data_IF_912781581604
#
_entry.id   IF_912781581604
#
_cell.length_a   1.000
_cell.length_b   1.000
_cell.length_c   1.000
_cell.angle_alpha   90.00
_cell.angle_beta   90.00
_cell.angle_gamma   90.00
#
_symmetry.space_group_name_H-M   'P 1'
#
loop_
_entity.id
_entity.type
_entity.pdbx_description
1 polymer ?
#
# COMPACT_ATOMS: atom_id res chain seq x y z
N UNK A 1 16.72 -2.14 27.89
CA UNK A 1 16.91 -1.49 26.08
C UNK A 1 16.01 -2.87 25.31
N UNK A 2 15.80 -3.58 25.32
CA UNK A 2 14.98 -4.76 24.70
C UNK A 2 13.44 -4.33 24.41
N UNK A 3 12.65 -3.76 25.87
CA UNK A 3 11.27 -3.92 25.81
C UNK A 3 11.24 -2.35 24.61
N UNK A 4 11.91 -1.69 24.71
CA UNK A 4 11.38 -0.55 24.20
C UNK A 4 11.70 -0.55 22.44
N UNK A 5 12.94 -1.54 21.91
CA UNK A 5 12.81 -1.54 20.60
C UNK A 5 12.09 -2.37 20.16
N UNK A 6 11.37 -3.41 20.73
CA UNK A 6 10.31 -4.16 20.60
C UNK A 6 8.96 -3.44 20.52
N UNK A 7 8.60 -2.13 21.22
CA UNK A 7 7.68 -1.48 21.15
C UNK A 7 7.66 -0.82 19.94
N UNK A 8 8.55 -0.03 19.93
CA UNK A 8 9.07 0.70 18.73
C UNK A 8 8.79 -0.34 17.02
N UNK A 9 8.87 -1.53 17.25
CA UNK A 9 8.74 -2.00 16.32
C UNK A 9 7.19 -2.87 15.95
N UNK A 10 6.24 -2.85 16.86
CA UNK A 10 5.28 -3.14 17.38
C UNK A 10 4.45 -1.97 16.31
N UNK A 11 5.04 -0.88 16.88
CA UNK A 11 3.84 0.61 16.66
C UNK A 11 4.02 0.90 15.05
N UNK A 12 5.58 0.77 14.57
CA UNK A 12 6.07 1.42 13.26
C UNK A 12 5.12 -0.17 12.36
N UNK A 13 4.83 -1.25 12.53
CA UNK A 13 4.16 -2.50 12.16
C UNK A 13 2.65 -2.02 11.90
N UNK A 14 1.92 -1.17 12.95
CA UNK A 14 1.01 -0.95 13.30
C UNK A 14 0.55 0.04 12.33
N UNK A 15 1.10 1.25 12.25
CA UNK A 15 1.50 2.58 11.47
C UNK A 15 1.42 1.87 10.00
N UNK A 16 2.46 0.86 9.55
CA UNK A 16 2.71 0.25 8.24
C UNK A 16 1.28 0.01 7.66
N UNK A 17 0.58 -1.58 8.39
CA UNK A 17 -0.67 -1.82 8.79
C UNK A 17 -1.61 -0.67 8.17
N UNK A 18 -1.69 -0.01 8.99
CA UNK A 18 -3.15 1.33 9.07
C UNK A 18 -2.55 1.88 7.80
N UNK A 19 -1.67 2.54 7.01
CA UNK A 19 -1.43 3.24 5.99
C UNK A 19 -1.85 2.45 4.78
N UNK A 20 -1.27 1.35 4.89
CA UNK A 20 -1.46 0.39 3.44
C UNK A 20 -3.12 0.22 3.29
N UNK A 21 -3.90 0.26 4.70
CA UNK A 21 -5.52 -0.25 4.42
C UNK A 21 -6.20 0.96 3.84
N UNK A 22 -5.45 2.38 4.19
CA UNK A 22 -6.12 3.93 3.87
C UNK A 22 -5.48 3.86 2.68
N UNK A 23 -4.23 3.43 2.51
CA UNK A 23 -3.89 3.38 0.89
C UNK A 23 -4.48 2.74 -0.05
N UNK A 24 -5.05 1.68 0.28
CA UNK A 24 -6.00 0.64 -0.90
C UNK A 24 -7.66 1.29 -0.49
N UNK A 25 -7.66 2.06 0.23
CA UNK A 25 -9.36 2.69 -0.06
C UNK A 25 -8.99 3.61 -0.95
N UNK A 26 -8.04 4.49 -0.94
CA UNK A 26 -8.08 5.73 -1.78
C UNK A 26 -7.77 5.43 -3.07
N UNK A 27 -6.77 4.19 -3.39
CA UNK A 27 -6.30 3.55 -4.50
C UNK A 27 -7.95 3.33 -5.33
N UNK A 28 -8.34 2.26 -4.94
CA UNK A 28 -9.35 1.59 -4.82
C UNK A 28 -10.77 2.92 -5.82
N UNK A 29 -10.91 4.17 -4.97
CA UNK A 29 -11.47 4.99 -5.32
C UNK A 29 -11.04 5.98 -6.38
N UNK A 30 -9.94 6.04 -6.82
CA UNK A 30 -8.67 6.92 -7.80
C UNK A 30 -8.80 6.04 -9.17
N UNK A 31 -8.84 4.52 -8.95
CA UNK A 31 -8.78 3.47 -10.00
C UNK A 31 -10.41 2.86 -10.59
N UNK A 32 -11.08 2.73 -9.73
CA UNK A 32 -12.17 2.20 -10.50
C UNK A 32 -13.57 3.08 -9.95
N UNK A 33 -13.53 3.61 -8.59
CA UNK A 33 -15.45 4.18 -7.92
C UNK A 33 -15.10 5.46 -8.85
N UNK A 34 -14.55 6.13 -8.85
CA UNK A 34 -14.54 7.80 -9.16
C UNK A 34 -15.01 8.22 -10.79
N UNK A 35 -14.38 6.63 -11.47
CA UNK A 35 -14.44 6.68 -12.65
C UNK A 35 -16.09 6.23 -12.98
N UNK A 36 -16.17 5.00 -12.45
CA UNK A 36 -17.58 4.25 -12.65
C UNK A 36 -18.81 5.55 -12.42
N UNK A 37 -18.62 5.86 -10.71
CA UNK A 37 -19.43 7.27 -10.48
C UNK A 37 -19.58 8.29 -11.60
N UNK A 38 -18.63 8.61 -12.41
CA UNK A 38 -18.80 9.14 -13.56
C UNK A 38 -19.69 9.43 -14.66
N UNK A 39 -19.23 7.60 -14.74
CA UNK A 39 -20.02 6.86 -16.11
C UNK A 39 -22.09 7.20 -15.85
N UNK A 40 -22.00 7.21 -14.55
CA UNK A 40 -23.83 6.92 -14.46
C UNK A 40 -24.67 8.11 -14.69
N UNK A 41 -25.88 7.62 -15.07
CA UNK A 41 -26.55 8.46 -15.66
C UNK A 41 -26.84 9.75 -15.09
N UNK A 42 -26.93 11.08 -15.25
CA UNK A 42 -26.91 12.42 -15.02
C UNK A 42 -27.52 12.73 -13.82
N UNK A 43 -27.22 13.00 -12.43
CA UNK A 43 -27.27 13.15 -11.02
C UNK A 43 -26.60 12.21 -10.52
N UNK A 44 -27.15 10.60 -10.75
CA UNK A 44 -27.03 9.62 -10.16
C UNK A 44 -25.49 9.37 -9.54
N UNK A 45 -24.07 9.66 -10.10
CA UNK A 45 -23.05 9.54 -9.47
C UNK A 45 -22.53 10.59 -8.17
N UNK A 46 -23.35 11.50 -8.49
CA UNK A 46 -22.97 12.86 -7.00
C UNK A 46 -23.80 12.42 -6.41
N UNK A 47 -25.13 11.96 -5.97
CA UNK A 47 -26.13 11.16 -5.25
C UNK A 47 -25.17 10.13 -4.54
N UNK A 48 -25.16 8.89 -5.46
CA UNK A 48 -23.84 7.69 -5.02
C UNK A 48 -22.84 8.42 -4.22
N UNK A 49 -22.13 9.46 -4.75
CA UNK A 49 -21.14 9.58 -3.62
C UNK A 49 -21.42 10.28 -2.60
N UNK A 50 -22.51 11.26 -2.57
CA UNK A 50 -23.09 11.79 -1.38
C UNK A 50 -23.74 10.76 -0.11
N UNK A 51 -24.00 9.37 -0.81
CA UNK A 51 -24.28 8.72 0.27
C UNK A 51 -23.05 8.13 1.14
N UNK A 52 -21.84 7.94 -0.01
CA UNK A 52 -20.75 6.74 0.45
C UNK A 52 -20.07 8.19 1.44
N UNK A 53 -20.47 9.32 1.41
CA UNK A 53 -19.83 10.30 2.22
C UNK A 53 -20.36 10.37 3.81
N UNK A 54 -21.30 10.06 3.41
CA UNK A 54 -22.06 9.50 4.48
C UNK A 54 -21.69 8.47 5.30
N UNK A 55 -21.73 7.41 4.70
CA UNK A 55 -21.13 6.06 5.08
C UNK A 55 -19.98 5.39 5.50
N UNK A 56 -19.26 5.95 4.69
CA UNK A 56 -17.65 6.30 5.50
C UNK A 56 -17.47 6.39 6.39
N UNK A 57 -18.23 7.64 6.83
CA UNK A 57 -18.12 7.95 8.19
C UNK A 57 -18.06 7.24 9.85
N UNK A 58 -17.70 6.10 9.97
CA UNK A 58 -17.95 4.80 10.65
C UNK A 58 -17.48 4.57 11.27
N UNK A 59 -17.27 3.85 12.60
CA UNK A 59 -16.54 3.88 13.86
C UNK A 59 -15.14 3.25 13.60
N UNK A 60 -15.34 1.83 12.79
CA UNK A 60 -14.23 1.43 12.05
C UNK A 60 -13.55 1.79 10.84
N UNK A 61 -14.02 2.74 9.97
CA UNK A 61 -13.23 3.90 9.23
C UNK A 61 -12.31 4.56 9.96
N UNK A 62 -13.09 5.47 11.00
CA UNK A 62 -12.49 6.50 12.01
C UNK A 62 -11.64 6.02 12.66
N UNK A 63 -11.44 5.07 13.37
CA UNK A 63 -10.71 4.21 13.98
C UNK A 63 -8.96 3.66 13.27
N UNK A 64 -9.26 3.39 12.21
CA UNK A 64 -8.15 2.99 11.49
C UNK A 64 -7.58 4.59 10.77
N UNK A 65 -8.47 5.23 10.74
CA UNK A 65 -7.99 6.42 9.88
C UNK A 65 -7.26 7.47 10.67
N UNK A 66 -7.98 7.54 11.99
CA UNK A 66 -7.34 8.85 12.89
C UNK A 66 -6.39 7.79 13.66
N UNK A 67 -6.71 6.68 13.78
CA UNK A 67 -5.67 6.05 15.30
C UNK A 67 -4.40 5.70 14.40
N UNK A 68 -4.53 5.18 12.53
CA UNK A 68 -3.07 5.56 12.07
C UNK A 68 -2.77 7.02 12.40
N UNK A 69 -3.22 7.77 12.10
CA UNK A 69 -2.43 9.34 12.77
C UNK A 69 -2.06 9.30 13.11
N UNK A 70 -2.96 8.94 15.32
CA UNK A 70 -2.02 8.99 16.66
C UNK A 70 -0.72 8.31 16.51
N UNK A 71 -0.86 7.07 15.87
CA UNK A 71 0.80 6.26 15.38
C UNK A 71 1.25 6.55 14.95
N UNK A 72 1.32 7.44 13.79
CA UNK A 72 2.16 8.52 13.24
C UNK A 72 2.67 9.72 13.75
N UNK A 73 1.95 10.29 14.46
CA UNK A 73 2.39 11.39 15.94
C UNK A 73 3.45 10.83 16.58
N UNK A 74 2.94 9.57 17.28
CA UNK A 74 3.83 8.92 18.08
C UNK A 74 5.36 8.21 17.76
N UNK A 75 4.85 8.18 16.54
CA UNK A 75 6.28 7.65 16.18
C UNK A 75 7.42 8.66 15.51
N UNK A 76 6.76 10.00 15.03
CA UNK A 76 7.78 11.15 14.51
C UNK A 76 8.19 11.37 16.24
N UNK A 77 7.25 11.46 17.16
CA UNK A 77 7.93 11.41 18.91
C UNK A 77 9.47 11.08 19.31
N UNK A 78 8.94 9.76 18.86
CA UNK A 78 9.73 8.58 18.89
C UNK A 78 11.13 8.68 18.46
N UNK A 79 11.19 8.85 17.16
CA UNK A 79 12.15 9.27 16.17
C UNK A 79 12.81 10.79 16.43
N UNK A 80 11.93 11.46 16.83
CA UNK A 80 12.68 12.97 17.60
C UNK A 80 13.17 13.31 18.80
N UNK A 81 13.13 12.19 19.45
CA UNK A 81 13.98 12.12 20.66
C UNK A 81 15.36 11.08 20.98
N UNK A 82 14.63 9.88 20.45
CA UNK A 82 15.65 8.70 20.37
C UNK A 82 16.57 8.35 19.01
N UNK A 83 17.79 8.40 19.10
CA UNK A 83 18.54 7.86 17.93
C UNK A 83 18.82 6.46 17.66
N UNK A 84 18.25 6.11 16.56
CA UNK A 84 18.08 4.76 16.16
C UNK A 84 18.35 5.04 14.24
N UNK A 85 18.52 3.66 13.79
CA UNK A 85 19.08 3.39 12.50
C UNK A 85 17.63 3.32 11.83
N UNK A 86 17.66 3.88 10.81
CA UNK A 86 16.39 4.05 10.12
C UNK A 86 15.00 5.49 11.16
N UNK A 87 15.44 6.26 11.70
CA UNK A 87 14.82 7.01 12.41
C UNK A 87 14.09 7.80 11.37
N UNK A 88 14.87 8.40 10.47
CA UNK A 88 14.88 8.99 9.31
C UNK A 88 13.16 9.05 8.37
N UNK A 89 13.24 7.70 8.47
CA UNK A 89 12.56 6.79 7.65
C UNK A 89 10.88 6.50 8.60
N UNK A 90 11.17 6.60 9.81
CA UNK A 90 9.82 6.73 10.58
C UNK A 90 9.59 8.23 10.35
N UNK A 91 10.34 9.41 10.55
CA UNK A 91 9.97 10.59 10.18
C UNK A 91 9.32 10.86 8.75
N UNK A 92 9.89 10.07 7.83
CA UNK A 92 9.22 10.36 6.62
C UNK A 92 7.80 9.64 6.08
N UNK A 93 7.62 8.46 6.70
CA UNK A 93 6.69 7.72 7.00
C UNK A 93 5.34 8.57 7.76
N UNK A 94 5.40 9.39 8.98
CA UNK A 94 4.89 9.78 9.84
C UNK A 94 4.51 10.98 8.75
N UNK A 95 4.97 11.95 8.28
CA UNK A 95 5.17 12.87 7.24
C UNK A 95 3.97 12.89 6.53
N UNK A 96 4.78 11.59 5.70
CA UNK A 96 4.03 11.60 4.44
C UNK A 96 1.87 11.07 4.55
N UNK A 97 2.12 10.33 6.04
CA UNK A 97 0.79 10.21 6.59
C UNK A 97 -0.16 11.53 6.95
N UNK A 98 0.48 12.11 7.98
CA UNK A 98 -0.27 13.35 8.40
C UNK A 98 -0.63 14.45 7.60
N UNK A 99 0.47 14.75 6.90
CA UNK A 99 0.32 15.66 5.51
C UNK A 99 -0.28 15.28 4.71
N UNK A 100 0.14 14.29 3.84
CA UNK A 100 -0.18 13.83 2.44
C UNK A 100 -1.79 13.00 2.63
N UNK A 101 -2.26 12.42 3.71
CA UNK A 101 -3.48 11.99 4.27
C UNK A 101 -4.57 12.52 4.98
N UNK A 102 -3.92 13.01 5.89
CA UNK A 102 -4.73 13.97 6.88
C UNK A 102 -5.36 15.31 6.85
N UNK A 103 -3.68 16.11 6.62
CA UNK A 103 -3.77 17.48 6.28
C UNK A 103 -4.79 17.63 4.86
N UNK A 104 -4.55 16.78 3.98
CA UNK A 104 -4.94 16.91 2.24
C UNK A 104 -7.07 16.74 2.58
N UNK A 105 -7.06 15.39 3.36
CA UNK A 105 -8.42 15.06 3.85
C UNK A 105 -9.23 16.53 4.35
N UNK A 106 -8.33 16.46 5.65
CA UNK A 106 -9.36 17.94 6.31
C UNK A 106 -9.15 19.27 5.32
N UNK A 107 -8.31 20.21 4.63
CA UNK A 107 -8.23 20.73 4.00
C UNK A 107 -8.69 21.24 2.30
N UNK A 108 -9.33 19.66 1.81
CA UNK A 108 -9.31 19.66 0.62
C UNK A 108 -10.57 18.99 0.50
N UNK A 109 -10.49 17.33 0.90
CA UNK A 109 -11.30 16.12 0.82
C UNK A 109 -12.82 16.81 1.30
N UNK A 110 -13.12 16.71 2.67
CA UNK A 110 -13.90 17.07 3.27
C UNK A 110 -14.89 18.24 2.73
N UNK A 111 -13.91 19.07 2.24
CA UNK A 111 -14.51 20.79 2.13
C UNK A 111 -15.34 20.28 0.70
N UNK A 112 -14.77 19.76 -0.29
CA UNK A 112 -15.39 19.34 -1.74
C UNK A 112 -16.52 18.28 -1.17
N UNK A 113 -16.28 17.56 -0.42
CA UNK A 113 -17.57 16.90 -0.08
C UNK A 113 -18.68 16.94 0.68
N UNK A 114 -18.45 18.45 1.56
CA UNK A 114 -19.77 19.05 2.19
C UNK A 114 -20.54 19.87 1.29
N UNK A 115 -19.57 20.52 0.34
CA UNK A 115 -20.12 21.33 -0.74
C UNK A 115 -21.01 20.87 -1.80
N UNK A 116 -20.45 19.45 -2.19
CA UNK A 116 -21.02 18.94 -3.03
C UNK A 116 -22.54 18.21 -2.58
N UNK A 117 -22.43 18.14 -1.11
CA UNK A 117 -23.94 17.89 -0.52
C UNK A 117 -25.06 19.12 -0.39
N UNK A 118 -24.16 20.07 -0.98
CA UNK A 118 -25.65 21.43 -0.80
C UNK A 118 -26.50 21.55 -1.68
N UNK A 119 -25.83 20.81 -3.05
CA UNK A 119 -26.25 20.70 -4.23
C UNK A 119 -27.35 19.80 -4.91
N UNK A 120 -28.52 19.99 -5.44
CA UNK A 120 -29.66 18.70 -6.10
C UNK A 120 -28.69 18.32 -7.04
N UNK A 121 -28.28 17.04 -6.89
CA UNK A 121 -27.48 16.17 -8.12
C UNK A 121 -28.76 16.13 -9.34
N UNK A 122 -30.01 16.90 -9.47
CA UNK A 122 -30.47 16.42 -10.63
C UNK A 122 -30.80 18.05 -11.41
N UNK A 123 -30.16 18.74 -10.41
CA UNK A 123 -30.37 20.21 -11.19
C UNK A 123 -29.01 20.57 -12.27
N UNK A 124 -29.60 21.35 -13.05
CA UNK A 124 -28.04 21.84 -13.53
C UNK A 124 -26.94 22.23 -12.86
N UNK A 125 -27.04 22.89 -11.68
CA UNK A 125 -26.01 23.12 -11.11
C UNK A 125 -25.34 22.65 -9.89
N UNK A 126 -26.04 21.35 -10.17
CA UNK A 126 -25.62 20.05 -9.14
C UNK A 126 -24.70 19.32 -10.73
N UNK A 127 -25.12 19.33 -11.35
CA UNK A 127 -24.40 18.46 -12.66
C UNK A 127 -22.99 19.04 -12.87
N UNK A 128 -23.02 20.38 -12.73
CA UNK A 128 -21.76 21.32 -13.30
C UNK A 128 -20.74 21.22 -11.75
N UNK A 129 -21.53 21.41 -10.73
CA UNK A 129 -20.45 20.79 -9.52
C UNK A 129 -20.34 19.50 -9.47
N UNK A 130 -20.73 18.91 -9.71
CA UNK A 130 -20.55 17.18 -9.82
C UNK A 130 -18.96 17.18 -10.63
N UNK A 131 -18.83 17.87 -12.18
CA UNK A 131 -17.60 17.92 -12.79
C UNK A 131 -16.59 18.94 -12.34
N UNK A 132 -17.16 19.76 -11.28
CA UNK A 132 -15.81 20.63 -10.37
C UNK A 132 -15.74 19.76 -9.38
N UNK A 133 -16.46 18.84 -8.74
CA UNK A 133 -16.38 18.21 -7.75
C UNK A 133 -15.03 16.71 -7.85
N UNK A 134 -15.31 16.42 -9.61
CA UNK A 134 -14.53 15.15 -9.60
C UNK A 134 -13.20 15.78 -10.20
N UNK A 135 -12.81 16.76 -10.66
CA UNK A 135 -11.79 17.20 -11.05
C UNK A 135 -10.66 17.83 -9.86
N UNK A 136 -11.29 18.37 -8.53
CA UNK A 136 -10.67 18.70 -7.76
C UNK A 136 -10.50 17.45 -6.52
N UNK A 137 -11.25 16.84 -6.54
CA UNK A 137 -11.18 16.00 -5.62
C UNK A 137 -10.24 14.68 -5.90
N UNK A 138 -10.50 14.17 -7.31
CA UNK A 138 -9.85 13.10 -7.86
C UNK A 138 -7.99 13.22 -7.64
N UNK A 139 -7.55 14.14 -8.23
CA UNK A 139 -5.93 14.63 -7.86
C UNK A 139 -5.63 14.74 -6.70
N UNK A 140 -6.31 15.28 -5.77
CA UNK A 140 -6.59 15.04 -4.26
C UNK A 140 -6.25 13.76 -3.69
N UNK A 141 -6.96 12.63 -3.80
CA UNK A 141 -7.08 11.23 -3.54
C UNK A 141 -6.07 10.92 -4.20
N UNK A 142 -5.84 11.18 -5.40
CA UNK A 142 -4.45 10.10 -6.01
C UNK A 142 -3.36 10.60 -5.10
N UNK A 143 -3.26 11.94 -4.76
CA UNK A 143 -2.24 12.24 -3.46
C UNK A 143 -1.81 11.55 -2.34
N UNK A 144 -3.10 11.39 -1.97
CA UNK A 144 -3.49 10.52 -0.59
C UNK A 144 -3.19 9.09 -0.95
N UNK A 145 -3.39 8.43 -2.14
CA UNK A 145 -2.99 7.58 -2.72
C UNK A 145 -1.74 6.77 -2.44
N UNK A 146 -0.45 8.05 -3.32
CA UNK A 146 0.51 8.27 -3.46
C UNK A 146 1.33 8.06 -1.86
N UNK A 147 0.71 9.13 -1.14
CA UNK A 147 1.53 9.67 0.26
C UNK A 147 1.29 8.22 0.96
N UNK A 148 0.19 7.29 0.90
CA UNK A 148 0.43 6.10 1.85
C UNK A 148 1.14 5.40 1.47
N UNK A 149 1.36 4.92 0.05
CA UNK A 149 2.62 3.90 -0.86
C UNK A 149 3.49 4.37 -0.26
N UNK A 150 4.40 5.88 -0.33
CA UNK A 150 5.44 5.71 -0.01
C UNK A 150 5.26 6.08 1.56
N UNK A 151 4.76 5.93 2.21
CA UNK A 151 4.78 5.40 3.90
C UNK A 151 4.57 4.36 4.17
N UNK A 152 4.20 3.38 3.08
CA UNK A 152 4.46 1.89 3.99
C UNK A 152 5.80 1.58 3.30
N UNK A 153 6.34 2.18 2.47
CA UNK A 153 7.76 1.72 2.18
C UNK A 153 8.45 2.11 2.84
N UNK A 154 8.38 3.78 3.26
CA UNK A 154 9.47 3.98 3.98
C UNK A 154 9.22 3.40 5.85
N UNK A 155 8.39 3.28 6.11
CA UNK A 155 7.99 2.49 7.19
C UNK A 155 8.90 0.90 7.15
N UNK A 156 8.26 0.74 6.07
CA UNK A 156 8.99 -0.69 5.68
C UNK A 156 10.44 -1.13 5.59
N UNK A 157 11.38 0.05 5.39
CA UNK A 157 12.58 0.34 5.32
C UNK A 157 12.62 0.43 6.80
N UNK A 158 12.37 1.59 7.30
CA UNK A 158 12.33 1.68 8.99
C UNK A 158 12.62 -0.09 9.82
N UNK A 159 11.74 -0.89 9.36
CA UNK A 159 11.75 -2.37 10.31
C UNK A 159 13.14 -2.92 9.68
N UNK A 160 13.36 -2.78 8.45
CA UNK A 160 14.71 -3.15 7.82
C UNK A 160 15.79 -2.67 8.35
N UNK A 161 16.08 -1.36 8.69
CA UNK A 161 17.12 -0.72 9.02
C UNK A 161 17.44 -1.15 10.47
N UNK A 162 16.22 -1.61 11.54
CA UNK A 162 16.49 -2.20 12.93
C UNK A 162 16.73 -3.84 12.92
N UNK A 163 17.01 -4.60 11.49
CA UNK A 163 16.81 -6.29 11.89
C UNK A 163 18.35 -5.98 11.44
N UNK A 164 19.29 -5.63 10.81
CA UNK A 164 20.84 -5.43 10.03
C UNK A 164 21.56 -4.96 11.28
N UNK A 165 21.91 -5.91 12.17
CA UNK A 165 22.66 -6.28 13.26
C UNK A 165 23.09 -7.77 13.76
N UNK A 166 23.48 -8.38 12.48
CA UNK A 166 23.74 -10.09 12.79
C UNK A 166 24.78 -10.13 11.27
N UNK A 167 25.45 -9.23 10.91
CA UNK A 167 26.78 -9.96 10.65
C UNK A 167 27.72 -10.14 11.45
N UNK A 168 27.31 -11.59 11.80
CA UNK A 168 28.86 -12.30 12.31
C UNK A 168 30.06 -11.86 11.32
N UNK A 169 30.89 -11.44 11.86
CA UNK A 169 32.27 -11.16 11.53
C UNK A 169 32.88 -12.83 11.24
N UNK A 170 32.78 -13.01 9.80
CA UNK A 170 33.84 -14.25 10.15
C UNK A 170 35.15 -13.98 10.49
N UNK A 171 35.55 -15.14 11.20
CA UNK A 171 37.06 -15.13 12.18
C UNK A 171 37.60 -15.11 11.35
N UNK A 172 38.85 -13.84 10.99
CA UNK A 172 39.51 -13.28 10.48
C UNK A 172 40.85 -14.29 10.47
N UNK A 173 41.14 -15.47 9.40
CA UNK A 173 42.01 -16.24 9.68
C UNK A 173 43.27 -15.08 9.16
N UNK A 174 43.92 -15.39 10.08
CA UNK A 174 44.95 -15.10 10.32
C UNK A 174 46.12 -15.15 9.27
N UNK A 175 47.17 -14.32 9.23
CA UNK A 175 47.78 -14.22 7.86
C UNK A 175 49.39 -14.64 8.51
N UNK A 176 49.48 -16.52 7.94
CA UNK A 176 50.27 -16.83 9.32
C UNK A 176 51.23 -17.50 7.47
N UNK A 177 52.54 -17.48 7.96
CA UNK A 177 53.57 -17.38 7.09
C UNK A 177 53.47 -19.09 6.00
N UNK A 178 54.09 -18.08 4.81
CA UNK A 178 54.54 -19.01 3.48
C UNK A 178 55.55 -20.63 4.37
N UNK A 179 55.22 -21.22 3.43
CA UNK A 179 56.22 -22.37 3.47
C UNK A 179 56.30 -23.30 1.90
N UNK A 180 56.57 -23.47 1.05
CA UNK A 180 56.88 -23.89 -0.38
C UNK A 180 57.12 -25.46 0.01
N UNK A 181 56.42 -26.29 -0.52
CA UNK A 181 57.10 -27.65 -0.53
C UNK A 181 56.76 -28.79 -1.82
N UNK A 182 57.43 -28.49 -2.69
CA UNK A 182 57.41 -29.26 -4.32
C UNK A 182 57.12 -30.70 -3.72
N UNK A 183 56.53 -31.60 -4.42
CA UNK A 183 56.03 -33.16 -4.20
C UNK A 183 55.17 -33.39 -5.00
N UNK A 184 55.42 -34.37 -6.11
CA UNK A 184 55.06 -35.19 -7.06
C UNK A 184 54.51 -36.14 -6.08
N UNK A 185 53.07 -36.70 -6.26
CA UNK A 185 52.60 -38.42 -5.85
C UNK A 185 51.54 -38.24 -7.00
N UNK A 186 51.43 -39.46 -7.85
CA UNK A 186 50.14 -39.95 -8.23
C UNK A 186 49.11 -40.15 -7.46
N UNK A 187 47.84 -40.46 -7.94
CA UNK A 187 46.86 -40.83 -7.14
C UNK A 187 45.36 -41.43 -7.08
N UNK A 188 44.82 -41.75 -8.26
CA UNK A 188 43.33 -42.42 -7.98
C UNK A 188 42.26 -41.02 -8.05
N UNK A 189 41.64 -41.43 -9.28
CA UNK A 189 40.17 -40.73 -9.12
C UNK A 189 39.33 -41.80 -8.45
N UNK A 190 38.47 -41.27 -7.34
CA UNK A 190 36.99 -41.93 -7.07
C UNK A 190 35.83 -41.97 -8.16
N UNK A 191 35.68 -43.30 -8.10
CA UNK A 191 34.11 -43.58 -9.00
C UNK A 191 33.14 -43.36 -8.33
N UNK A 192 32.44 -42.74 -8.58
CA UNK A 192 30.96 -43.00 -7.82
C UNK A 192 29.87 -41.06 -8.30
N UNK A 193 30.41 -40.23 -9.12
CA UNK A 193 28.78 -39.60 -9.13
C UNK A 193 27.58 -40.12 -9.32
N UNK A 194 26.40 -39.59 -8.71
CA UNK A 194 25.14 -40.50 -9.60
C UNK A 194 24.87 -39.60 -10.05
N UNK A 195 24.45 -40.06 -11.73
CA UNK A 195 23.63 -39.86 -12.26
C UNK A 195 22.22 -39.18 -12.20
N UNK A 196 22.24 -37.82 -11.98
CA UNK A 196 21.09 -36.76 -11.66
C UNK A 196 20.05 -36.93 -13.06
N UNK A 197 19.17 -38.19 -13.25
CA UNK A 197 18.24 -37.91 -14.57
C UNK A 197 17.34 -36.61 -14.43
N UNK A 198 17.24 -36.85 -16.03
CA UNK A 198 16.81 -35.59 -16.38
C UNK A 198 15.67 -35.43 -16.04
N UNK A 199 15.23 -34.29 -15.24
CA UNK A 199 13.65 -33.96 -14.96
C UNK A 199 13.07 -33.79 -16.19
N UNK A 200 12.07 -34.68 -16.77
CA UNK A 200 11.30 -34.32 -17.89
C UNK A 200 10.73 -32.64 -17.48
N UNK A 201 10.73 -31.85 -18.16
CA UNK A 201 9.60 -30.78 -17.59
C UNK A 201 8.18 -30.72 -18.33
N UNK A 202 7.70 -31.12 -17.44
CA UNK A 202 6.28 -30.42 -17.06
C UNK A 202 5.80 -29.78 -17.07
N UNK A 203 5.68 -28.82 -18.58
CA UNK A 203 4.91 -27.40 -18.40
C UNK A 203 3.43 -27.40 -17.29
N UNK A 204 4.05 -26.20 -16.62
CA UNK A 204 2.83 -26.18 -15.88
C UNK A 204 1.26 -25.60 -16.58
N UNK A 205 0.35 -26.11 -17.17
CA UNK A 205 -0.68 -24.98 -17.74
C UNK A 205 -1.34 -24.23 -16.92
N UNK A 206 -1.29 -23.27 -16.84
CA UNK A 206 -2.54 -22.81 -15.77
C UNK A 206 -3.37 -22.73 -16.56
N UNK A 207 -5.11 -23.16 -15.54
CA UNK A 207 -6.88 -23.20 -16.03
C UNK A 207 -6.67 -21.92 -16.82
N UNK A 208 -7.09 -21.72 -17.55
CA UNK A 208 -7.98 -20.73 -18.20
C UNK A 208 -8.74 -20.21 -17.31
N UNK A 209 -9.02 -18.73 -16.98
CA UNK A 209 -9.82 -18.33 -16.17
C UNK A 209 -11.07 -17.78 -17.39
N UNK A 210 -12.58 -18.78 -17.20
CA UNK A 210 -13.25 -17.91 -18.75
C UNK A 210 -13.91 -17.20 -18.54
N UNK A 211 -13.17 -16.17 -18.77
CA UNK A 211 -13.87 -15.13 -19.33
C UNK A 211 -14.41 -15.11 -20.50
N UNK A 212 -15.23 -15.72 -20.59
CA UNK A 212 -16.14 -15.93 -21.84
C UNK A 212 -16.14 -14.49 -22.50
N UNK A 213 -16.23 -14.12 -23.42
CA UNK A 213 -16.34 -12.80 -24.73
C UNK A 213 -17.92 -12.90 -24.36
N UNK A 214 -18.47 -11.72 -24.06
CA UNK A 214 -19.58 -11.01 -23.65
C UNK A 214 -20.70 -12.16 -24.61
N UNK A 215 -21.68 -12.60 -24.08
CA UNK A 215 -22.80 -13.14 -24.50
C UNK A 215 -23.99 -12.24 -25.28
N UNK A 216 -24.36 -12.37 -26.75
CA UNK A 216 -25.32 -10.99 -26.95
C UNK A 216 -26.28 -11.54 -26.35
N UNK A 217 -27.23 -10.31 -25.44
CA UNK A 217 -28.14 -10.59 -24.93
C UNK A 217 -29.23 -10.48 -25.95
N UNK A 218 -29.63 -11.38 -25.77
CA UNK A 218 -31.36 -12.01 -26.89
C UNK A 218 -32.35 -11.08 -25.98
N UNK A 219 -32.86 -11.08 -26.97
CA UNK A 219 -34.30 -10.16 -27.01
C UNK A 219 -35.61 -10.50 -26.09
N UNK A 220 -35.75 -9.87 -25.27
CA UNK A 220 -36.65 -9.82 -24.28
C UNK A 220 -37.98 -10.32 -24.92
N UNK A 221 -39.10 -11.42 -24.20
CA UNK A 221 -40.42 -11.87 -24.78
C UNK A 221 -41.32 -10.75 -24.53
N UNK A 222 -42.65 -10.84 -25.04
CA UNK A 222 -43.68 -9.34 -25.41
C UNK A 222 -44.52 -9.49 -24.64
N UNK A 223 -44.88 -10.41 -23.34
CA UNK A 223 -45.57 -10.61 -23.01
C UNK A 223 -46.06 -9.85 -21.52
N UNK A 224 -45.24 -9.00 -21.17
CA UNK A 224 -45.88 -8.51 -20.16
C UNK A 224 -46.24 -6.40 -21.04
N UNK A 225 -47.40 -6.44 -21.04
CA UNK A 225 -48.10 -5.03 -21.50
C UNK A 225 -49.22 -5.18 -20.47
#
# INVERSE_FOLDING_TARGET
>A
MTNTLNFTKLLTLTGLVGTALMGGVFYAFGTAVMGSLQRMPAGQGAAAMNLINVRIQNPLFLLIFMGTALVCVALGIIALVKDAPGKWWLVAGAALYLVGVIVVSFAVNIPLNDKLATFDPNSAAGAAEWLNYLAKWNPANNLRAVSCALGVVAFGLALASGAGSKTTAAPAIGAGSIARADGAHQGARPAGAPQYGSTQGHQFQLPNPGWQTPQQVAPRPQSWQ
#
